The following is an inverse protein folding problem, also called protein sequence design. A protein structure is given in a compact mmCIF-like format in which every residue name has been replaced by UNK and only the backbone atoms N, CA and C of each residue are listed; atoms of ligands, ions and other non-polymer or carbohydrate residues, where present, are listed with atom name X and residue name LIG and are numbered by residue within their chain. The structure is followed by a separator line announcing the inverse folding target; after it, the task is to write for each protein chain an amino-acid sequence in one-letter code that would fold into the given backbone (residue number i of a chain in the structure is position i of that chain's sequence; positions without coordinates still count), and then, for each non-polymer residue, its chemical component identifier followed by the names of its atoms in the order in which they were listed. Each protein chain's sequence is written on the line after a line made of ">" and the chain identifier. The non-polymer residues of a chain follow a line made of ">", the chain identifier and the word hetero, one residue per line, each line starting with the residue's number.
data_IF_920825888240
#
_entry.id   IF_920825888240
#
_cell.length_a   1.000
_cell.length_b   1.000
_cell.length_c   1.000
_cell.angle_alpha   90.00
_cell.angle_beta   90.00
_cell.angle_gamma   90.00
#
_symmetry.space_group_name_H-M   'P 1'
#
loop_
_entity.id
_entity.type
_entity.pdbx_description
1 polymer ?
#
# COMPACT_ATOMS: atom_id res chain seq x y z
N UNK A 1 10.66 1.21 8.47
CA UNK A 1 10.39 1.30 6.28
C UNK A 1 10.92 -0.19 5.92
N UNK A 2 10.07 -0.70 4.99
CA UNK A 2 10.93 -1.81 4.31
C UNK A 2 10.87 -1.85 3.06
N UNK A 3 11.87 -2.09 2.77
CA UNK A 3 11.76 -2.01 0.94
C UNK A 3 12.47 -3.95 0.23
N UNK A 4 12.23 -3.87 -0.92
CA UNK A 4 12.74 -5.33 -1.61
C UNK A 4 14.29 -4.70 -1.69
N UNK A 5 15.21 -6.29 -1.40
CA UNK A 5 16.29 -5.92 -2.06
C UNK A 5 16.64 -6.81 -2.87
N UNK A 6 17.27 -6.58 -3.53
CA UNK A 6 17.80 -7.59 -5.03
C UNK A 6 19.04 -7.95 -5.01
N UNK A 7 19.32 -9.04 -5.43
CA UNK A 7 20.70 -9.28 -5.86
C UNK A 7 20.87 -9.66 -6.97
N UNK A 8 22.23 -9.44 -6.87
CA UNK A 8 22.97 -10.26 -8.74
C UNK A 8 23.21 -11.63 -8.02
N UNK A 9 22.69 -12.80 -7.76
CA UNK A 9 22.65 -13.80 -8.04
C UNK A 9 23.44 -14.20 -9.29
N UNK A 10 24.07 -15.50 -9.45
CA UNK A 10 25.02 -15.81 -10.62
C UNK A 10 23.93 -16.16 -11.69
N UNK A 11 24.14 -15.63 -12.42
CA UNK A 11 23.07 -15.80 -14.45
C UNK A 11 21.56 -15.86 -14.28
N UNK A 12 21.10 -16.92 -12.96
CA UNK A 12 20.13 -17.52 -13.37
C UNK A 12 19.10 -17.88 -12.14
N UNK A 13 19.25 -17.23 -11.43
CA UNK A 13 17.97 -16.96 -10.17
C UNK A 13 18.52 -15.48 -9.85
N UNK A 14 17.24 -14.76 -10.15
CA UNK A 14 16.63 -13.43 -9.20
C UNK A 14 15.81 -14.23 -8.36
N UNK A 15 16.24 -13.93 -7.12
CA UNK A 15 15.51 -13.86 -5.76
C UNK A 15 15.89 -12.14 -5.19
N UNK A 16 14.50 -12.31 -4.45
CA UNK A 16 14.14 -10.95 -3.95
C UNK A 16 13.51 -11.33 -2.19
N UNK A 17 14.44 -10.45 -1.63
CA UNK A 17 14.14 -10.69 -0.09
C UNK A 17 13.73 -9.06 0.44
N UNK A 18 12.70 -9.28 1.66
CA UNK A 18 12.29 -7.99 2.06
C UNK A 18 13.26 -7.57 3.36
N UNK A 19 13.50 -6.61 3.86
CA UNK A 19 14.77 -5.56 4.20
C UNK A 19 13.89 -4.71 4.94
N UNK A 20 14.30 -4.53 6.10
CA UNK A 20 13.19 -3.00 6.94
C UNK A 20 14.65 -2.57 8.22
N UNK A 21 14.28 -1.19 7.58
CA UNK A 21 15.01 -0.40 9.20
C UNK A 21 13.67 0.21 10.61
N UNK A 22 14.27 0.49 11.22
CA UNK A 22 13.81 1.38 11.86
C UNK A 22 14.38 2.46 12.58
N UNK A 23 12.94 3.65 12.05
CA UNK A 23 13.48 5.12 13.21
C UNK A 23 12.67 5.03 14.26
N UNK A 24 13.52 5.86 15.36
CA UNK A 24 12.93 6.14 16.58
C UNK A 24 12.66 7.65 16.90
N UNK A 25 13.19 8.60 15.72
CA UNK A 25 13.14 9.61 15.86
C UNK A 25 12.39 10.27 14.42
N UNK A 26 12.04 10.47 14.63
CA UNK A 26 10.71 10.74 13.48
C UNK A 26 11.39 10.87 11.90
N UNK A 27 12.10 9.76 11.68
CA UNK A 27 13.05 9.22 9.91
C UNK A 27 13.97 10.44 9.94
N UNK A 28 14.36 10.91 10.71
CA UNK A 28 16.18 11.35 11.12
C UNK A 28 17.22 10.58 11.05
N UNK A 29 17.42 9.75 11.64
CA UNK A 29 18.06 8.46 11.60
C UNK A 29 17.20 7.08 11.66
N UNK A 30 18.25 6.09 11.25
CA UNK A 30 17.42 4.79 11.00
C UNK A 30 18.50 3.56 11.50
N UNK A 31 17.77 2.83 11.96
CA UNK A 31 18.87 1.84 12.39
C UNK A 31 19.69 1.27 10.97
N UNK A 32 20.60 -0.27 11.26
CA UNK A 32 21.14 -0.96 10.15
C UNK A 32 19.64 -1.82 9.62
N UNK A 33 19.83 -1.89 8.31
CA UNK A 33 19.43 -2.84 7.69
C UNK A 33 19.16 -4.12 8.42
N UNK A 34 17.99 -4.66 8.60
CA UNK A 34 17.17 -6.01 8.50
C UNK A 34 16.55 -6.62 8.13
N UNK A 35 17.12 -8.20 7.62
CA UNK A 35 16.48 -8.56 6.89
C UNK A 35 15.13 -9.45 7.45
N UNK A 36 13.90 -9.90 6.97
CA UNK A 36 12.93 -10.89 7.26
C UNK A 36 13.85 -12.42 7.67
N UNK A 37 14.08 -13.05 8.53
CA UNK A 37 14.37 -14.46 9.28
C UNK A 37 14.17 -15.61 8.21
N UNK A 38 12.78 -15.45 7.21
CA UNK A 38 12.60 -16.69 6.28
C UNK A 38 13.29 -16.54 4.95
N UNK A 39 14.01 -15.05 5.10
CA UNK A 39 15.18 -14.48 4.00
C UNK A 39 16.22 -15.63 3.83
N UNK A 40 16.84 -16.25 4.63
CA UNK A 40 17.96 -17.27 5.10
C UNK A 40 16.99 -18.61 4.06
N UNK A 41 16.37 -18.33 3.59
CA UNK A 41 15.66 -20.12 2.73
C UNK A 41 15.60 -19.16 1.37
N UNK A 42 17.06 -19.31 0.51
CA UNK A 42 17.11 -18.91 -0.68
C UNK A 42 15.93 -19.13 -2.03
N UNK A 43 14.69 -20.45 -1.80
CA UNK A 43 14.18 -21.05 -1.72
C UNK A 43 12.81 -20.27 -1.76
N UNK A 44 12.91 -19.38 -0.88
CA UNK A 44 11.75 -18.53 -0.61
C UNK A 44 11.97 -16.86 -1.57
N UNK A 45 11.62 -16.21 -2.42
CA UNK A 45 11.45 -15.24 -3.32
C UNK A 45 10.27 -14.67 -2.42
N UNK A 46 10.04 -13.73 -1.81
CA UNK A 46 10.02 -12.74 -0.60
C UNK A 46 9.59 -11.13 -1.39
N UNK A 47 8.03 -10.21 -1.74
CA UNK A 47 8.42 -8.95 -1.90
C UNK A 47 7.36 -8.79 -1.04
N UNK A 48 7.65 -7.10 -0.44
CA UNK A 48 7.00 -5.72 -0.07
C UNK A 48 6.68 -5.15 -0.96
N UNK A 49 5.49 -4.25 -0.85
CA UNK A 49 5.18 -2.95 -1.65
C UNK A 49 4.30 -2.03 -1.10
N UNK A 50 3.46 -2.27 -0.43
CA UNK A 50 2.73 -2.21 0.39
C UNK A 50 3.10 -1.32 2.43
N UNK A 51 2.92 -0.51 2.88
CA UNK A 51 2.75 -0.23 4.05
C UNK A 51 2.68 -1.65 5.11
N UNK A 52 3.70 -1.53 6.21
CA UNK A 52 3.35 -2.58 7.15
C UNK A 52 2.38 -2.19 7.91
N UNK A 53 1.22 -3.07 8.54
CA UNK A 53 0.70 -2.84 9.92
C UNK A 53 1.19 -2.49 11.42
N UNK A 54 1.56 -1.95 11.49
CA UNK A 54 1.80 -2.39 13.16
C UNK A 54 0.26 -2.01 13.82
N UNK A 55 0.66 -3.66 14.67
CA UNK A 55 -1.11 -3.75 15.30
C UNK A 55 0.18 -3.79 16.93
N UNK A 56 1.16 -3.96 16.63
CA UNK A 56 1.64 -3.44 18.50
C UNK A 56 3.29 -3.19 18.07
N UNK A 57 3.94 -3.11 19.08
CA UNK A 57 5.48 -2.92 18.86
C UNK A 57 5.95 -4.41 18.85
N UNK A 58 5.53 -5.00 19.20
CA UNK A 58 5.96 -6.28 18.84
C UNK A 58 5.17 -7.44 18.15
N UNK A 59 4.38 -6.82 17.11
CA UNK A 59 3.56 -7.35 16.45
C UNK A 59 3.04 -6.57 14.81
N UNK A 60 3.90 -6.93 13.99
CA UNK A 60 3.38 -6.48 12.58
C UNK A 60 2.72 -7.38 11.55
N UNK A 61 1.56 -6.62 10.68
CA UNK A 61 1.22 -7.31 10.01
C UNK A 61 1.70 -7.25 8.90
N UNK A 62 2.26 -8.20 8.08
CA UNK A 62 3.29 -7.66 6.88
C UNK A 62 2.49 -8.11 5.39
N UNK A 63 1.85 -7.84 4.48
CA UNK A 63 1.23 -7.85 3.20
C UNK A 63 2.60 -8.40 2.27
N UNK A 64 3.08 -9.46 2.31
CA UNK A 64 4.19 -9.90 1.45
C UNK A 64 3.13 -11.08 -0.10
N UNK A 65 3.75 -10.90 -0.72
CA UNK A 65 3.31 -11.17 -2.25
C UNK A 65 3.12 -12.92 -2.16
N UNK A 66 3.94 -13.38 -1.22
CA UNK A 66 4.17 -14.73 -0.91
C UNK A 66 3.11 -15.35 -0.04
N UNK A 67 2.91 -14.22 1.27
CA UNK A 67 2.27 -14.40 2.28
C UNK A 67 2.00 -13.73 2.71
N UNK A 68 0.88 -13.62 3.69
CA UNK A 68 0.51 -12.10 5.03
C UNK A 68 0.73 -13.21 6.22
N UNK A 69 1.53 -12.47 6.76
CA UNK A 69 1.89 -13.10 8.15
C UNK A 69 1.83 -11.93 9.55
N UNK A 70 2.56 -12.46 10.19
CA UNK A 70 2.58 -11.57 11.71
C UNK A 70 4.21 -12.00 11.71
N UNK A 71 5.01 -10.52 11.88
CA UNK A 71 6.03 -10.46 12.41
C UNK A 71 6.54 -10.12 13.70
N UNK A 72 7.44 -10.52 14.12
CA UNK A 72 7.54 -9.86 16.07
C UNK A 72 9.12 -9.46 15.51
N UNK A 73 9.58 -7.90 15.58
CA UNK A 73 10.60 -7.42 15.26
C UNK A 73 11.95 -7.14 16.21
N UNK A 74 10.92 -7.65 17.25
CA UNK A 74 11.93 -8.36 18.60
C UNK A 74 12.69 -9.55 18.14
N UNK A 75 11.69 -10.65 18.06
CA UNK A 75 12.87 -11.74 17.97
C UNK A 75 12.72 -12.45 16.92
N UNK A 76 12.57 -11.64 15.78
CA UNK A 76 12.40 -12.11 14.36
C UNK A 76 11.58 -13.46 13.81
N UNK A 77 10.83 -13.20 14.84
CA UNK A 77 9.50 -15.06 14.67
C UNK A 77 8.53 -14.16 13.67
N UNK A 78 7.90 -14.91 12.66
CA UNK A 78 7.14 -15.24 11.94
C UNK A 78 5.76 -16.30 12.06
N UNK A 79 4.78 -15.94 12.38
CA UNK A 79 3.55 -16.44 12.54
C UNK A 79 2.29 -16.66 11.43
N UNK A 80 1.42 -17.51 11.03
CA UNK A 80 0.20 -17.23 10.64
C UNK A 80 -0.41 -15.37 10.85
N UNK A 81 -1.24 -15.28 10.31
CA UNK A 81 -1.93 -13.97 10.60
C UNK A 81 -3.53 -14.60 10.47
N UNK A 82 -4.46 -14.43 11.22
CA UNK A 82 -5.57 -14.56 11.48
C UNK A 82 -5.90 -16.49 11.01
N UNK A 83 -6.79 -16.46 9.93
CA UNK A 83 -6.77 -17.66 9.22
C UNK A 83 -6.34 -18.23 8.45
N UNK A 84 -4.59 -17.60 8.35
CA UNK A 84 -3.79 -18.56 7.80
C UNK A 84 -3.56 -17.66 5.83
N UNK A 85 -5.24 -16.92 5.61
CA UNK A 85 -4.82 -16.72 4.09
C UNK A 85 -3.77 -15.70 3.40
N UNK A 86 -3.33 -15.93 2.30
CA UNK A 86 -2.03 -15.28 1.63
C UNK A 86 -3.71 -13.98 1.02
N UNK A 87 -3.06 -12.95 1.24
CA UNK A 87 -3.85 -11.98 0.75
C UNK A 87 -2.96 -11.39 -0.62
N UNK A 88 -1.40 -11.75 -0.84
CA UNK A 88 -0.73 -11.31 -1.78
C UNK A 88 -0.59 -9.92 -2.15
N UNK A 89 0.46 -9.16 -2.83
CA UNK A 89 1.01 -8.28 -3.35
C UNK A 89 -0.41 -7.27 -2.82
N UNK A 90 -1.67 -6.65 -2.24
CA UNK A 90 -2.15 -5.69 -1.86
C UNK A 90 -2.26 -5.24 -0.62
N UNK A 91 -2.65 -3.99 -0.56
CA UNK A 91 -2.42 -3.05 0.82
C UNK A 91 -3.68 -3.82 1.85
N UNK A 92 -3.15 -4.07 3.30
CA UNK A 92 -3.99 -4.27 4.14
C UNK A 92 -4.36 -2.78 4.64
N UNK A 93 -4.79 -2.57 5.17
CA UNK A 93 -5.53 -1.52 6.34
C UNK A 93 -5.70 -1.35 7.56
N UNK A 94 -5.76 -0.95 8.30
CA UNK A 94 -6.54 -0.88 9.92
C UNK A 94 -7.07 0.36 10.19
N UNK A 95 -8.77 0.30 10.54
CA UNK A 95 -9.50 1.72 10.42
C UNK A 95 -9.30 1.55 12.41
N UNK A 96 -9.75 3.03 12.39
CA UNK A 96 -10.17 3.64 13.87
C UNK A 96 -10.93 2.37 14.70
N UNK A 97 -12.11 1.92 13.70
CA UNK A 97 -12.75 1.05 14.69
C UNK A 97 -12.01 -0.63 14.55
N UNK A 98 -10.67 -0.77 14.12
CA UNK A 98 -10.11 -1.57 14.34
C UNK A 98 -10.58 -3.16 13.51
N UNK A 99 -11.32 -2.57 12.15
CA UNK A 99 -11.55 -2.97 11.16
C UNK A 99 -10.14 -3.35 10.16
N UNK A 100 -10.09 -4.52 9.76
CA UNK A 100 -9.26 -4.67 8.66
C UNK A 100 -9.60 -4.82 7.25
N UNK A 101 -9.08 -4.12 6.03
CA UNK A 101 -9.77 -4.19 4.75
C UNK A 101 -8.52 -4.59 4.15
N UNK A 102 -8.77 -5.56 3.11
CA UNK A 102 -7.56 -5.94 2.31
C UNK A 102 -7.96 -5.42 1.49
N UNK A 103 -6.91 -5.08 0.28
CA UNK A 103 -7.38 -4.43 -1.39
C UNK A 103 -7.63 -5.89 -2.22
N UNK A 104 -7.47 -7.20 -1.34
CA UNK A 104 -8.31 -8.34 -2.14
C UNK A 104 -10.12 -8.14 -2.00
N UNK A 105 -10.53 -7.20 -1.64
CA UNK A 105 -12.23 -6.72 -1.68
C UNK A 105 -12.35 -7.27 -0.35
N UNK A 106 -11.96 -7.69 0.64
CA UNK A 106 -11.88 -8.23 1.90
C UNK A 106 -12.05 -7.61 3.33
N UNK A 107 -12.96 -7.87 3.96
CA UNK A 107 -12.92 -7.22 5.26
C UNK A 107 -13.09 -7.78 6.52
N UNK A 108 -12.21 -7.33 7.41
CA UNK A 108 -12.67 -8.78 8.64
C UNK A 108 -12.52 -7.47 10.23
N UNK A 109 -13.77 -7.91 10.87
CA UNK A 109 -13.60 -7.30 12.01
C UNK A 109 -12.98 -8.12 13.09
N UNK A 110 -12.69 -9.35 13.40
CA UNK A 110 -12.10 -10.36 14.08
C UNK A 110 -10.45 -10.50 13.55
N UNK A 111 -9.98 -9.35 13.77
CA UNK A 111 -8.46 -9.27 13.68
C UNK A 111 -7.95 -10.56 12.58
N UNK A 112 -8.44 -10.94 11.37
CA UNK A 112 -8.32 -11.61 10.18
C UNK A 112 -9.15 -12.71 10.00
N UNK A 113 -9.48 -13.26 11.69
CA UNK A 113 -10.69 -14.70 11.95
C UNK A 113 -11.32 -15.27 10.96
N UNK A 114 -11.88 -13.92 10.64
CA UNK A 114 -12.96 -14.71 9.26
C UNK A 114 -13.14 -12.87 8.47
N UNK A 115 -13.17 -13.63 7.12
CA UNK A 115 -13.13 -12.13 6.19
C UNK A 115 -14.70 -12.14 5.16
N UNK A 116 -15.21 -11.45 5.47
CA UNK A 116 -16.16 -10.76 4.26
C UNK A 116 -16.09 -10.13 2.94
N UNK A 117 -16.60 -10.89 1.83
CA UNK A 117 -16.03 -10.21 0.65
C UNK A 117 -17.27 -8.49 0.48
N UNK A 118 -16.25 -7.72 0.18
CA UNK A 118 -16.91 -6.97 -0.32
C UNK A 118 -17.16 -6.39 -1.46
N UNK A 119 -18.93 -6.07 -2.12
CA UNK A 119 -18.78 -6.14 -3.82
C UNK A 119 -19.88 -5.08 -3.17
N UNK A 120 -19.43 -3.61 -4.63
CA UNK A 120 -18.71 -3.87 -5.60
C UNK A 120 -17.28 -2.79 -4.50
N UNK A 121 -15.90 -3.57 -5.07
CA UNK A 121 -14.76 -3.34 -4.42
C UNK A 121 -13.80 -2.04 -5.71
N UNK A 122 -13.15 -1.62 -5.20
CA UNK A 122 -12.15 -0.93 -5.99
C UNK A 122 -11.02 -1.90 -6.57
N UNK A 123 -10.44 -1.74 -7.75
CA UNK A 123 -9.63 -3.02 -8.37
C UNK A 123 -7.97 -2.36 -7.95
N UNK A 124 -7.54 -2.99 -6.67
CA UNK A 124 -6.61 -2.79 -5.83
C UNK A 124 -5.69 -3.57 -6.27
N UNK A 125 -6.01 -5.07 -7.13
CA UNK A 125 -5.31 -6.04 -6.71
C UNK A 125 -4.73 -6.79 -7.76
N UNK A 126 -5.94 -6.21 -9.44
CA UNK A 126 -5.18 -6.67 -10.77
C UNK A 126 -3.40 -5.95 -10.70
N UNK A 127 -3.21 -4.92 -10.47
CA UNK A 127 -1.78 -4.40 -10.43
C UNK A 127 -1.49 -3.78 -8.84
N UNK A 128 -1.49 -4.68 -8.04
CA UNK A 128 -1.49 -4.71 -6.38
C UNK A 128 -0.04 -3.54 -6.26
N UNK A 129 0.48 -4.08 -7.16
CA UNK A 129 2.35 -3.52 -7.04
C UNK A 129 2.28 -1.93 -7.59
N UNK A 130 1.16 -1.43 -8.19
CA UNK A 130 0.95 0.09 -8.19
C UNK A 130 -0.16 1.18 -7.35
N UNK A 131 -1.25 0.09 -6.97
CA UNK A 131 -2.51 0.90 -5.94
C UNK A 131 -1.85 1.10 -4.68
N UNK A 132 -2.44 1.81 -4.12
CA UNK A 132 -2.66 2.30 -2.61
C UNK A 132 -3.98 1.96 -2.04
N UNK A 133 -4.41 1.86 -1.02
CA UNK A 133 -5.55 2.07 -0.59
C UNK A 133 -4.52 2.83 1.06
N UNK A 134 -5.38 3.47 2.22
CA UNK A 134 -4.99 4.14 3.10
C UNK A 134 -6.40 3.97 3.61
N UNK A 135 -6.35 4.32 5.31
CA UNK A 135 -7.17 4.86 6.14
C UNK A 135 -6.74 6.00 6.16
N UNK A 136 -7.30 6.83 6.70
CA UNK A 136 -7.03 8.38 7.31
C UNK A 136 -7.67 8.64 8.73
N UNK A 137 -6.88 9.42 9.48
CA UNK A 137 -7.27 9.62 10.84
C UNK A 137 -8.98 9.54 10.81
N UNK A 138 -9.55 10.76 9.92
CA UNK A 138 -10.78 10.73 10.18
C UNK A 138 -11.90 9.03 9.64
N UNK A 139 -11.22 8.34 9.68
CA UNK A 139 -11.55 7.03 9.19
C UNK A 139 -11.82 6.82 7.68
N UNK A 140 -12.19 8.02 7.15
CA UNK A 140 -12.11 8.12 5.26
C UNK A 140 -11.33 6.25 5.04
N UNK A 141 -11.79 5.68 4.17
CA UNK A 141 -11.07 5.05 3.60
C UNK A 141 -10.82 5.29 1.79
N UNK A 142 -9.32 5.70 1.45
CA UNK A 142 -9.43 5.84 0.04
C UNK A 142 -8.56 4.51 -0.16
N UNK A 143 -8.95 4.34 -1.96
CA UNK A 143 -8.16 3.66 -2.85
C UNK A 143 -7.74 4.26 -3.56
N UNK A 144 -6.95 3.85 -4.70
CA UNK A 144 -6.31 4.93 -5.87
C UNK A 144 -6.45 3.80 -6.85
N UNK A 145 -6.97 4.73 -7.95
CA UNK A 145 -7.45 4.25 -9.41
C UNK A 145 -6.84 4.98 -10.08
N UNK A 146 -6.00 4.27 -10.88
CA UNK A 146 -5.40 4.55 -12.86
C UNK A 146 -6.36 3.95 -13.62
N UNK A 147 -6.96 5.31 -14.93
CA UNK A 147 -7.84 4.65 -15.44
C UNK A 147 -7.26 5.16 -16.97
N UNK A 148 -7.46 4.80 -17.73
CA UNK A 148 -6.66 5.16 -19.18
C UNK A 148 -5.65 3.94 -19.62
N UNK A 149 -5.30 3.69 -20.96
CA UNK A 149 -4.87 2.75 -21.33
C UNK A 149 -2.97 2.76 -20.41
N UNK A 150 -2.49 1.55 -21.03
CA UNK A 150 -1.40 1.39 -20.21
C UNK A 150 -0.89 0.87 -18.44
N UNK A 151 0.17 1.16 -18.02
CA UNK A 151 0.48 1.32 -16.21
C UNK A 151 0.51 2.18 -16.04
N UNK A 152 0.70 3.29 -16.64
CA UNK A 152 0.51 4.82 -15.91
C UNK A 152 -1.10 5.65 -15.80
N UNK A 153 -1.60 4.97 -16.90
CA UNK A 153 -3.18 5.46 -17.03
C UNK A 153 -2.83 7.08 -17.98
N UNK A 154 -4.15 7.75 -17.68
CA UNK A 154 -4.33 8.85 -18.02
C UNK A 154 -4.70 9.99 -16.92
N UNK A 155 -5.05 9.20 -15.99
CA UNK A 155 -5.62 9.74 -14.77
C UNK A 155 -5.11 9.07 -13.18
N UNK A 156 -5.27 9.59 -12.32
CA UNK A 156 -5.05 9.54 -11.29
C UNK A 156 -6.17 9.39 -10.10
N UNK A 157 -7.27 8.61 -9.99
CA UNK A 157 -8.28 9.00 -8.91
C UNK A 157 -8.18 8.47 -7.86
N UNK A 158 -9.22 8.69 -6.79
CA UNK A 158 -9.29 8.09 -5.42
C UNK A 158 -10.81 8.03 -5.19
N UNK A 159 -10.89 6.60 -5.20
CA UNK A 159 -12.65 5.75 -4.44
C UNK A 159 -12.09 6.00 -3.17
N UNK A 160 -13.48 6.10 -2.86
CA UNK A 160 -14.07 6.45 -1.46
C UNK A 160 -14.31 5.16 -0.57
N UNK A 161 -14.31 4.98 1.01
CA UNK A 161 -15.43 4.40 1.56
C UNK A 161 -15.70 5.05 2.79
N UNK A 162 -16.69 5.42 2.91
CA UNK A 162 -17.25 6.43 4.20
C UNK A 162 -17.69 5.52 5.59
N UNK A 163 -17.46 4.25 5.57
CA UNK A 163 -18.47 3.11 6.56
C UNK A 163 -18.13 2.12 6.82
N UNK A 164 -16.71 2.66 6.90
CA UNK A 164 -15.78 1.50 7.57
C UNK A 164 -15.41 0.04 6.67
N UNK A 165 -15.46 0.55 5.47
CA UNK A 165 -14.87 -0.24 4.56
C UNK A 165 -16.15 -1.06 3.77
N UNK A 166 -17.12 -0.68 4.29
CA UNK A 166 -18.54 -1.78 4.06
C UNK A 166 -19.09 -1.80 2.64
N UNK A 167 -18.94 -0.33 1.94
CA UNK A 167 -19.52 -0.20 0.61
C UNK A 167 -18.16 1.16 0.38
N UNK A 168 -18.05 0.93 -1.31
CA UNK A 168 -17.56 1.92 -1.98
C UNK A 168 -17.93 2.63 -2.86
N UNK A 169 -17.48 3.92 -3.15
CA UNK A 169 -18.24 5.06 -4.00
C UNK A 169 -17.66 5.28 -5.87
N UNK A 170 -18.43 3.44 -6.08
CA UNK A 170 -17.35 3.10 -7.27
C UNK A 170 -17.83 4.02 -8.53
N UNK A 171 -18.87 4.96 -8.31
CA UNK A 171 -19.85 5.74 -9.10
C UNK A 171 -19.25 7.46 -9.31
N UNK A 172 -18.08 7.61 -8.26
CA UNK A 172 -18.10 8.86 -7.51
C UNK A 172 -15.65 8.66 -7.48
N UNK A 173 -15.81 8.51 -8.76
CA UNK A 173 -14.11 8.93 -8.05
C UNK A 173 -13.97 10.22 -8.43
N UNK A 174 -12.74 10.42 -7.45
CA UNK A 174 -12.50 11.95 -7.64
C UNK A 174 -11.07 12.00 -7.93
N UNK A 175 -11.15 13.05 -9.00
CA UNK A 175 -10.00 13.02 -9.46
C UNK A 175 -8.93 13.70 -9.01
N UNK A 176 -7.63 13.26 -8.78
CA UNK A 176 -6.77 13.58 -8.49
C UNK A 176 -5.28 14.63 -9.03
N UNK A 177 -4.94 13.79 -10.38
CA UNK A 177 -4.46 14.56 -10.83
C UNK A 177 -4.62 13.22 -12.71
N UNK A 178 -4.54 14.58 -13.76
CA UNK A 178 -5.12 14.73 -14.94
C UNK A 178 -4.05 15.47 -16.08
N UNK A 179 -3.03 15.08 -16.14
CA UNK A 179 -1.99 15.95 -17.50
C UNK A 179 -2.66 16.18 -18.51
N UNK A 180 -3.78 15.46 -18.98
CA UNK A 180 -4.71 15.36 -20.13
C UNK A 180 -4.20 14.85 -21.40
N UNK A 181 -3.12 13.77 -20.70
CA UNK A 181 -1.76 12.74 -21.60
C UNK A 181 -1.66 11.66 -20.84
N UNK A 182 -1.10 10.82 -21.22
CA UNK A 182 -0.90 9.59 -20.48
C UNK A 182 0.47 9.85 -19.48
N UNK A 183 0.01 8.94 -18.15
CA UNK A 183 1.05 9.42 -17.13
C UNK A 183 2.20 8.69 -17.55
N UNK A 184 3.30 9.84 -17.50
CA UNK A 184 4.95 8.89 -17.67
C UNK A 184 5.10 7.62 -16.36
N UNK A 185 5.56 6.59 -17.13
CA UNK A 185 6.22 5.62 -15.98
C UNK A 185 4.37 4.82 -15.59
N UNK A 186 4.46 4.63 -14.05
CA UNK A 186 3.80 3.97 -13.46
C UNK A 186 2.74 4.58 -12.17
N UNK A 187 2.45 6.44 -12.25
CA UNK A 187 1.81 6.55 -11.28
C UNK A 187 2.23 6.77 -10.30
N UNK A 188 1.69 5.07 -9.36
CA UNK A 188 2.17 4.82 -8.04
C UNK A 188 1.86 5.37 -7.11
N UNK A 189 0.67 6.06 -6.89
CA UNK A 189 0.80 7.10 -5.80
C UNK A 189 0.71 6.68 -4.51
N UNK A 190 1.32 7.33 -3.36
CA UNK A 190 1.32 7.67 -1.92
C UNK A 190 0.50 8.46 -1.15
N UNK A 191 0.04 8.63 -0.32
CA UNK A 191 -1.16 9.58 0.15
C UNK A 191 -0.75 9.07 1.51
N UNK A 192 -0.95 10.25 2.30
CA UNK A 192 -1.01 10.65 3.71
C UNK A 192 -1.92 12.15 3.90
N UNK A 193 -2.72 11.85 5.60
CA UNK A 193 -2.96 13.23 5.83
C UNK A 193 -2.28 14.03 6.39
N UNK A 194 -2.28 15.84 6.43
CA UNK A 194 -1.50 16.22 6.34
C UNK A 194 -2.87 17.22 7.10
N UNK A 195 -2.30 17.50 8.84
CA UNK A 195 -2.92 18.45 9.66
C UNK A 195 -4.24 18.82 9.63
N UNK A 196 -5.14 17.42 10.12
CA UNK A 196 -6.27 17.03 9.68
C UNK A 196 -7.59 17.40 8.68
N UNK A 197 -6.72 18.16 7.60
CA UNK A 197 -7.67 18.89 6.22
C UNK A 197 -7.04 18.51 5.08
N UNK A 198 -5.87 18.32 5.26
CA UNK A 198 -5.41 18.27 3.70
C UNK A 198 -4.68 16.80 3.41
N UNK A 199 -4.96 16.36 2.05
CA UNK A 199 -4.53 14.87 1.38
C UNK A 199 -3.17 15.50 0.60
N UNK A 200 -1.74 14.98 1.25
CA UNK A 200 -0.91 15.14 0.59
C UNK A 200 -0.28 13.70 -0.34
N UNK A 201 -0.31 13.76 -1.48
CA UNK A 201 0.15 12.23 -2.28
C UNK A 201 1.51 12.65 -3.02
N UNK A 202 2.21 12.09 -2.98
CA UNK A 202 3.35 12.02 -4.07
C UNK A 202 3.23 10.78 -5.03
N UNK A 203 3.67 10.84 -6.50
CA UNK A 203 3.67 10.03 -7.68
C UNK A 203 4.56 10.64 -8.33
N UNK A 204 4.72 9.60 -9.70
CA UNK A 204 5.93 9.22 -10.57
C UNK A 204 4.83 9.87 -11.73
N UNK A 205 5.57 10.84 -12.71
CA UNK A 205 5.52 10.86 -13.69
C UNK A 205 6.57 10.95 -14.43
N UNK A 206 6.94 10.47 -15.35
CA UNK A 206 8.34 9.89 -16.08
C UNK A 206 8.67 10.63 -17.23
N UNK A 207 7.69 11.34 -17.69
CA UNK A 207 7.60 12.00 -19.41
C UNK A 207 8.49 13.24 -19.02
N UNK A 208 9.53 13.38 -20.05
CA UNK A 208 10.50 14.16 -19.57
C UNK A 208 9.84 16.05 -20.46
N UNK A 209 8.57 15.72 -21.00
CA UNK A 209 8.23 16.95 -21.60
C UNK A 209 7.35 17.83 -20.65
N UNK A 210 7.13 17.25 -19.58
CA UNK A 210 6.11 18.14 -18.53
C UNK A 210 6.71 18.98 -17.99
N UNK A 211 5.96 19.82 -17.45
CA UNK A 211 5.98 20.98 -16.40
C UNK A 211 7.03 20.52 -15.40
N UNK A 212 8.33 20.92 -15.44
CA UNK A 212 9.23 20.03 -13.97
C UNK A 212 9.84 18.61 -14.55
N UNK A 213 9.95 18.25 -15.93
CA UNK A 213 10.75 17.44 -16.21
C UNK A 213 9.97 16.18 -15.36
N UNK A 214 10.65 14.95 -15.93
CA UNK A 214 10.71 13.55 -15.43
C UNK A 214 11.05 13.44 -14.14
N UNK A 215 10.24 13.11 -12.71
CA UNK A 215 10.16 12.85 -11.64
C UNK A 215 9.19 12.45 -10.80
N UNK A 216 9.45 12.28 -9.43
CA UNK A 216 8.73 12.25 -8.48
C UNK A 216 7.80 13.44 -7.75
N UNK A 217 6.50 13.83 -7.94
CA UNK A 217 6.02 15.03 -7.82
C UNK A 217 4.77 14.64 -6.47
N UNK A 218 4.89 16.00 -5.66
CA UNK A 218 4.04 15.85 -4.30
C UNK A 218 3.14 16.64 -5.37
N UNK A 219 1.66 16.50 -4.70
CA UNK A 219 0.81 17.54 -4.76
C UNK A 219 -0.51 17.60 -3.63
N UNK A 220 -1.05 17.93 -3.87
CA UNK A 220 -1.94 18.19 -2.19
C UNK A 220 -3.53 18.80 -3.17
N UNK A 221 -4.65 17.97 -2.30
CA UNK A 221 -6.12 18.55 -2.15
C UNK A 221 -6.44 17.92 -0.82
N UNK A 222 -7.70 19.13 -0.50
CA UNK A 222 -8.34 19.40 0.37
C UNK A 222 -9.16 18.34 0.46
N UNK A 223 -9.27 17.91 1.70
CA UNK A 223 -10.07 16.04 2.19
C UNK A 223 -11.73 16.46 1.97
N UNK A 224 -12.39 18.28 1.93
CA UNK A 224 -13.42 17.96 1.83
C UNK A 224 -14.17 17.40 0.51
N UNK A 225 -13.47 17.18 -0.56
CA UNK A 225 -13.45 17.18 -1.88
C UNK A 225 -14.04 15.49 -1.85
N UNK A 226 -13.59 14.89 -0.73
CA UNK A 226 -13.59 13.59 -0.15
C UNK A 226 -14.78 13.04 0.17
N UNK A 227 -15.54 14.13 0.73
CA UNK A 227 -16.49 13.84 1.77
C UNK A 227 -17.60 14.15 0.58
N UNK A 228 -17.65 15.43 -0.28
CA UNK A 228 -18.72 15.48 -0.76
C UNK A 228 -19.09 14.50 -1.97
#
# INVERSE_FOLDING_TARGET
>A
HAWNVWFNVDEKKKSRHVAFSVSDDDGITWSQPKNINKNKDQKIESVIRHPIVELAKDKWLLPLMDRTVLYNPITEEESAFGDGRNHGLVPIVKTPKSTLVSGKGMRSTDEGKTWIEVKPFPDVSTQGWRHQMICLENGLLLASQIVGPGVGGDVINYLVSKDDGKTWLMDKPIEFYNPNRPIGGRACPRSVMLEGQTLGTIFYDTDAKQAGGSGVFFRTMPISLLIN
#
